data_IF_187381743566
#
_entry.id   IF_187381743566
#
_cell.length_a   1.000
_cell.length_b   1.000
_cell.length_c   1.000
_cell.angle_alpha   90.00
_cell.angle_beta   90.00
_cell.angle_gamma   90.00
#
_symmetry.space_group_name_H-M   'P 1'
#
loop_
_entity.id
_entity.type
_entity.pdbx_description
1 polymer ?
#
# COMPACT_ATOMS: atom_id res chain seq x y z
N UNK A 1 22.30 -21.55 -12.02
CA UNK A 1 20.83 -21.93 -10.91
C UNK A 1 19.71 -21.07 -11.50
N UNK A 2 18.49 -21.84 -11.67
CA UNK A 2 17.81 -20.66 -11.93
C UNK A 2 17.20 -20.48 -11.27
N UNK A 3 16.68 -18.89 -10.75
CA UNK A 3 15.74 -18.31 -9.50
C UNK A 3 14.90 -18.63 -8.78
N UNK A 4 14.23 -19.03 -7.87
CA UNK A 4 13.11 -19.24 -7.56
C UNK A 4 11.88 -18.41 -8.04
N UNK A 5 11.95 -17.62 -7.76
CA UNK A 5 11.03 -16.45 -8.21
C UNK A 5 11.75 -15.46 -9.30
N UNK A 6 11.09 -14.58 -9.89
CA UNK A 6 11.48 -13.73 -11.15
C UNK A 6 11.61 -12.25 -10.26
N UNK A 7 10.56 -11.99 -9.31
CA UNK A 7 9.93 -10.81 -8.60
C UNK A 7 9.84 -10.91 -7.23
N UNK A 8 10.52 -9.47 -6.64
CA UNK A 8 9.91 -9.60 -5.06
C UNK A 8 8.75 -8.55 -5.02
N UNK A 9 7.91 -8.83 -4.27
CA UNK A 9 6.89 -7.99 -4.10
C UNK A 9 6.76 -7.71 -2.49
N UNK A 10 7.06 -6.38 -1.62
CA UNK A 10 6.97 -6.37 -0.19
C UNK A 10 6.07 -5.14 -0.25
N UNK A 11 4.76 -5.41 0.57
CA UNK A 11 4.46 -3.91 1.45
C UNK A 11 5.21 -3.58 2.60
N UNK A 12 5.34 -2.03 3.24
CA UNK A 12 6.09 -1.45 3.07
C UNK A 12 5.72 -1.58 4.75
N UNK A 13 4.65 -0.61 5.13
CA UNK A 13 4.18 -0.32 6.72
C UNK A 13 3.66 -2.09 7.49
N UNK A 14 4.69 -2.41 8.63
CA UNK A 14 4.50 -3.50 8.79
C UNK A 14 4.75 -4.80 8.37
N UNK A 15 5.40 -4.28 7.58
CA UNK A 15 6.25 -5.43 6.33
C UNK A 15 7.71 -5.47 6.21
N UNK A 16 7.65 -4.86 5.53
CA UNK A 16 9.47 -4.17 5.10
C UNK A 16 9.93 -3.25 6.26
N UNK A 17 9.56 -1.83 6.29
CA UNK A 17 9.66 -1.18 7.45
C UNK A 17 9.97 -1.73 9.01
N UNK A 18 10.84 -1.64 9.64
CA UNK A 18 11.29 -2.27 10.87
C UNK A 18 10.48 -1.72 11.44
N UNK A 19 10.78 -1.92 13.11
CA UNK A 19 10.02 -1.44 14.23
C UNK A 19 10.78 0.22 14.11
N UNK A 20 11.42 0.63 13.47
CA UNK A 20 11.62 2.54 13.88
C UNK A 20 10.81 2.97 12.34
N UNK A 21 10.27 2.11 11.44
CA UNK A 21 9.48 2.39 10.46
C UNK A 21 10.58 3.00 9.23
N UNK A 22 11.68 2.40 9.29
CA UNK A 22 13.06 2.45 8.45
C UNK A 22 12.92 1.23 7.35
N UNK A 23 13.63 1.28 6.44
CA UNK A 23 14.22 0.02 5.55
C UNK A 23 15.79 -0.28 6.61
N UNK A 24 15.87 -0.98 7.01
CA UNK A 24 17.50 -1.36 7.79
C UNK A 24 18.13 -1.69 6.68
N UNK A 25 19.42 -1.59 7.37
CA UNK A 25 20.62 -1.94 6.49
C UNK A 25 20.86 -3.43 5.84
N UNK A 26 20.17 -4.43 6.99
CA UNK A 26 20.53 -5.80 6.01
C UNK A 26 18.98 -6.21 5.38
N UNK A 27 18.44 -5.39 5.36
CA UNK A 27 17.03 -5.30 4.02
C UNK A 27 17.71 -4.82 3.48
N UNK A 28 17.91 -3.52 3.03
CA UNK A 28 18.84 -2.93 1.91
C UNK A 28 19.94 -3.85 0.93
N UNK A 29 20.92 -4.41 2.09
CA UNK A 29 21.75 -5.20 1.03
C UNK A 29 21.10 -6.55 0.77
N UNK A 30 20.02 -7.41 1.06
CA UNK A 30 19.46 -8.33 0.83
C UNK A 30 18.85 -8.06 -0.45
N UNK A 31 17.93 -6.58 -0.63
CA UNK A 31 17.72 -6.74 -2.06
C UNK A 31 18.36 -6.23 -2.80
N UNK A 32 19.35 -5.30 -2.71
CA UNK A 32 20.86 -5.09 -3.52
C UNK A 32 20.85 -5.89 -4.17
N UNK A 33 21.42 -7.23 -3.47
CA UNK A 33 22.58 -8.60 -3.79
C UNK A 33 21.27 -9.40 -4.84
N UNK A 34 19.69 -9.31 -4.66
CA UNK A 34 18.59 -10.14 -5.36
C UNK A 34 18.53 -8.87 -6.64
N UNK A 35 18.53 -7.86 -6.64
CA UNK A 35 18.65 -7.00 -7.74
C UNK A 35 19.88 -7.40 -8.60
N UNK A 36 21.05 -7.76 -8.29
CA UNK A 36 22.32 -7.87 -8.85
C UNK A 36 22.08 -9.40 -9.58
N UNK A 37 21.34 -10.07 -9.17
CA UNK A 37 20.88 -11.39 -9.57
C UNK A 37 19.88 -11.67 -10.88
N UNK A 38 19.23 -10.51 -10.86
CA UNK A 38 18.53 -10.21 -11.99
C UNK A 38 16.83 -10.43 -11.39
N UNK A 39 16.45 -10.27 -10.02
CA UNK A 39 15.37 -10.50 -9.46
C UNK A 39 14.70 -9.03 -9.35
N UNK A 40 13.56 -9.20 -10.01
CA UNK A 40 12.68 -7.36 -9.94
C UNK A 40 12.05 -7.45 -8.61
N UNK A 41 12.08 -5.50 -8.52
CA UNK A 41 11.59 -5.41 -7.03
C UNK A 41 10.47 -4.37 -6.74
N UNK A 42 9.19 -4.72 -6.78
CA UNK A 42 8.45 -4.20 -5.89
C UNK A 42 8.17 -3.87 -4.68
N UNK A 43 7.71 -2.46 -4.40
CA UNK A 43 6.94 -1.88 -3.16
C UNK A 43 5.42 -1.67 -3.57
N UNK A 44 4.56 -2.44 -2.58
CA UNK A 44 3.63 -1.72 -2.78
C UNK A 44 2.76 -1.46 -1.37
N UNK A 45 2.20 -0.38 -1.56
CA UNK A 45 1.56 0.33 -0.13
C UNK A 45 0.20 1.58 -0.39
N UNK A 46 -0.06 1.72 0.58
CA UNK A 46 -1.38 2.44 0.77
C UNK A 46 -0.82 3.57 0.90
N UNK A 47 0.45 4.54 1.15
CA UNK A 47 0.46 5.48 1.46
C UNK A 47 0.76 5.93 0.15
N UNK A 48 0.85 7.73 -0.44
CA UNK A 48 1.10 8.42 -1.54
C UNK A 48 2.32 8.24 -1.99
N UNK A 49 2.64 8.66 -2.72
CA UNK A 49 3.90 8.88 -3.88
C UNK A 49 4.73 9.81 -2.95
N UNK A 50 4.59 10.85 -2.79
CA UNK A 50 5.66 11.84 -2.14
C UNK A 50 6.31 11.50 -1.16
N UNK A 51 5.27 10.82 -0.22
CA UNK A 51 5.41 10.46 1.16
C UNK A 51 6.98 9.01 1.05
N UNK A 52 6.48 8.12 0.15
CA UNK A 52 7.43 6.98 0.39
C UNK A 52 8.67 7.22 -0.27
N UNK A 53 8.63 8.09 -1.43
CA UNK A 53 9.81 8.75 -2.37
C UNK A 53 11.00 8.60 -1.44
N UNK A 54 10.87 9.07 -0.38
CA UNK A 54 12.27 9.04 0.17
C UNK A 54 12.84 7.83 1.32
N UNK A 55 11.97 7.32 1.61
CA UNK A 55 11.79 5.84 2.68
C UNK A 55 12.77 5.00 1.51
N UNK A 56 12.28 5.14 0.45
CA UNK A 56 13.14 3.75 -0.44
C UNK A 56 14.09 4.46 -1.17
N UNK A 57 14.50 5.50 -1.01
CA UNK A 57 15.72 6.46 -1.83
C UNK A 57 16.71 5.43 -1.39
N UNK A 58 16.93 5.08 -0.11
CA UNK A 58 18.17 4.38 0.41
C UNK A 58 18.28 3.05 -0.23
N UNK A 59 17.75 2.23 -0.85
CA UNK A 59 17.76 1.40 -2.08
C UNK A 59 18.34 1.32 -2.98
N UNK A 60 19.51 1.18 -3.26
CA UNK A 60 20.29 1.67 -4.55
C UNK A 60 19.76 0.52 -5.52
N UNK A 61 18.34 0.42 -5.98
CA UNK A 61 17.85 -0.62 -7.23
C UNK A 61 17.00 0.50 -7.91
N UNK A 62 17.72 0.87 -8.82
CA UNK A 62 17.06 2.17 -9.65
C UNK A 62 15.56 1.53 -11.03
N UNK A 63 15.48 -0.24 -10.99
CA UNK A 63 14.63 -0.61 -11.58
C UNK A 63 13.69 -0.68 -10.76
N UNK A 64 13.93 -0.46 -9.58
CA UNK A 64 12.36 -1.09 -8.47
C UNK A 64 11.10 -0.11 -8.82
N UNK A 65 10.17 -0.64 -8.67
CA UNK A 65 9.00 0.13 -9.15
C UNK A 65 8.10 -0.01 -7.82
N UNK A 66 7.33 0.80 -7.62
CA UNK A 66 6.92 1.77 -6.74
C UNK A 66 5.27 1.70 -6.72
N UNK A 67 4.58 1.03 -6.00
CA UNK A 67 3.23 0.93 -6.23
C UNK A 67 2.45 1.50 -5.21
N UNK A 68 1.96 2.60 -5.30
CA UNK A 68 1.44 3.47 -4.19
C UNK A 68 -0.69 3.45 -4.00
N UNK A 69 -0.91 4.11 -2.97
CA UNK A 69 -2.68 4.91 -2.48
C UNK A 69 -3.13 3.23 -3.37
N UNK A 70 -2.85 1.97 -2.85
CA UNK A 70 -2.84 0.77 -2.82
C UNK A 70 -3.24 0.13 -4.62
N UNK A 71 -2.19 0.71 -5.45
CA UNK A 71 -2.79 0.04 -7.05
C UNK A 71 -3.21 1.44 -7.78
N UNK A 72 -3.77 2.57 -7.38
CA UNK A 72 -4.05 3.50 -8.08
C UNK A 72 -2.52 4.29 -8.61
N UNK A 73 -1.67 4.36 -8.17
CA UNK A 73 -0.40 4.96 -9.04
C UNK A 73 0.78 4.00 -8.90
N UNK A 74 1.53 4.27 -9.89
CA UNK A 74 2.82 3.06 -9.98
C UNK A 74 3.75 3.99 -10.40
N UNK A 75 5.31 4.13 -9.97
CA UNK A 75 6.10 4.82 -10.08
C UNK A 75 7.86 4.14 -10.20
N UNK A 76 8.56 4.14 -11.64
CA UNK A 76 9.98 3.78 -11.03
C UNK A 76 10.60 4.97 -9.96
N UNK A 77 11.37 4.46 -9.18
CA UNK A 77 12.13 5.04 -8.37
C UNK A 77 13.23 6.62 -8.61
N UNK A 78 13.12 6.47 -10.00
CA UNK A 78 13.65 7.54 -11.27
C UNK A 78 12.31 8.69 -10.86
N UNK A 79 11.17 8.46 -10.72
CA UNK A 79 9.95 9.27 -11.07
C UNK A 79 9.43 8.92 -11.85
N UNK A 80 9.69 8.62 -13.20
CA UNK A 80 8.56 7.98 -13.94
C UNK A 80 7.43 7.67 -13.59
N UNK A 81 6.14 8.29 -13.85
CA UNK A 81 5.01 7.66 -13.49
C UNK A 81 4.54 6.46 -14.56
N UNK A 82 4.31 5.10 -14.35
CA UNK A 82 4.05 3.90 -15.26
C UNK A 82 2.39 3.59 -15.20
N UNK A 83 2.02 3.74 -14.31
CA UNK A 83 0.59 3.64 -13.96
C UNK A 83 -0.69 4.71 -13.07
N UNK A 84 -1.45 5.19 -13.82
CA UNK A 84 -2.32 6.30 -13.12
C UNK A 84 -3.79 5.43 -13.01
N UNK A 85 -4.58 5.02 -12.00
CA UNK A 85 -5.96 4.84 -11.62
C UNK A 85 -6.54 6.16 -11.10
N UNK A 86 -7.24 6.80 -11.65
CA UNK A 86 -8.07 7.92 -11.13
C UNK A 86 -9.84 7.49 -10.47
N UNK A 87 -10.44 8.05 -9.43
CA UNK A 87 -11.50 7.73 -9.12
C UNK A 87 -12.19 9.06 -10.47
N UNK A 88 -12.86 8.47 -11.16
CA UNK A 88 -14.16 9.55 -11.66
C UNK A 88 -14.52 11.22 -11.09
N UNK A 89 -14.07 12.07 -11.35
CA UNK A 89 -14.39 13.05 -10.85
C UNK A 89 -15.62 13.51 -10.11
N UNK A 90 -16.40 12.87 -10.62
CA UNK A 90 -18.31 12.97 -9.57
C UNK A 90 -18.32 11.91 -8.86
N UNK A 91 -17.44 10.98 -8.86
CA UNK A 91 -17.67 9.79 -7.68
C UNK A 91 -17.10 10.31 -6.74
N UNK A 92 -15.72 10.87 -7.15
CA UNK A 92 -14.74 11.43 -5.77
C UNK A 92 -15.30 12.18 -5.10
N UNK A 93 -16.00 13.32 -5.85
CA UNK A 93 -16.69 14.06 -5.23
C UNK A 93 -17.79 13.78 -4.38
N UNK A 94 -18.48 12.67 -4.73
CA UNK A 94 -19.72 12.25 -4.11
C UNK A 94 -19.23 10.98 -2.91
N UNK A 95 -18.21 10.50 -3.30
CA UNK A 95 -17.64 10.15 -1.67
C UNK A 95 -17.10 10.97 -0.55
N UNK A 96 -16.48 12.57 -1.37
CA UNK A 96 -15.83 12.85 0.13
C UNK A 96 -17.34 13.65 0.82
N UNK A 97 -18.37 13.78 0.10
CA UNK A 97 -19.77 14.10 0.42
C UNK A 97 -20.20 13.30 1.44
N UNK A 98 -19.55 12.12 1.78
CA UNK A 98 -20.51 10.75 2.16
C UNK A 98 -20.51 11.30 4.09
N UNK A 99 -21.85 11.20 4.65
CA UNK A 99 -22.38 11.45 6.09
C UNK A 99 -21.30 11.08 7.00
N UNK A 100 -20.51 11.37 7.51
CA UNK A 100 -20.13 11.21 9.15
C UNK A 100 -20.33 11.65 10.31
N UNK A 101 -19.69 11.73 11.37
CA UNK A 101 -19.59 12.20 12.53
C UNK A 101 -18.18 12.89 12.74
N UNK A 102 -18.02 14.16 12.85
CA UNK A 102 -16.72 14.31 12.62
C UNK A 102 -15.84 14.33 13.66
N UNK A 103 -16.66 13.80 15.01
CA UNK A 103 -15.85 14.55 15.93
C UNK A 103 -15.23 13.09 16.42
N UNK A 104 -15.64 11.14 15.64
CA UNK A 104 -15.14 10.64 15.71
C UNK A 104 -14.20 9.94 14.60
N UNK A 105 -14.85 10.87 13.29
CA UNK A 105 -13.74 10.45 11.95
C UNK A 105 -13.49 11.69 11.35
N UNK A 106 -12.18 11.33 10.43
CA UNK A 106 -11.49 11.96 9.83
C UNK A 106 -11.69 12.01 8.71
N UNK A 107 -12.01 12.72 7.26
CA UNK A 107 -12.14 12.45 6.27
C UNK A 107 -11.23 12.70 5.36
N UNK A 108 -10.26 12.15 4.70
CA UNK A 108 -9.08 12.15 3.89
C UNK A 108 -8.79 12.17 2.56
N UNK A 109 -8.22 12.70 1.34
CA UNK A 109 -8.52 12.51 0.03
C UNK A 109 -6.29 12.31 -0.27
N UNK A 110 -6.40 11.94 -1.33
CA UNK A 110 -5.23 11.49 -2.20
C UNK A 110 -5.31 12.20 -3.71
N UNK A 111 -4.47 13.15 -3.82
CA UNK A 111 -4.87 13.86 -5.02
C UNK A 111 -3.28 14.19 -6.17
N UNK A 112 -3.18 13.24 -6.84
CA UNK A 112 -1.60 13.32 -7.81
C UNK A 112 -0.74 13.32 -6.72
N UNK A 113 0.49 14.59 -6.57
CA UNK A 113 0.70 14.79 -5.01
C UNK A 113 0.56 15.22 -3.97
N UNK A 114 -0.44 15.51 -3.79
CA UNK A 114 -1.25 16.20 -2.89
C UNK A 114 -2.13 15.48 -1.54
N UNK A 115 -1.70 15.51 -0.40
CA UNK A 115 -2.58 15.15 0.69
C UNK A 115 -4.04 16.25 1.42
N UNK A 116 -5.07 16.00 1.08
CA UNK A 116 -6.25 17.18 1.81
C UNK A 116 -6.68 15.91 2.95
N UNK A 117 -7.27 17.32 3.54
CA UNK A 117 -7.63 16.54 5.06
C UNK A 117 -9.10 17.19 5.32
N UNK A 118 -9.83 17.09 6.49
CA UNK A 118 -10.94 18.11 6.84
C UNK A 118 -10.63 18.79 8.02
N UNK A 119 -9.48 18.13 9.04
CA UNK A 119 -9.67 18.73 10.09
C UNK A 119 -8.38 18.84 10.27
N UNK A 120 -7.14 19.55 10.86
CA UNK A 120 -5.88 19.28 11.22
C UNK A 120 -5.99 18.80 12.35
N UNK A 121 -4.60 17.39 12.47
CA UNK A 121 -4.07 16.19 13.15
C UNK A 121 -2.83 16.53 13.36
N UNK A 122 -2.25 16.97 14.40
CA UNK A 122 -1.22 16.84 14.92
C UNK A 122 -0.08 15.91 14.88
N UNK A 123 -0.57 14.74 15.32
CA UNK A 123 -0.16 13.31 15.67
C UNK A 123 0.01 12.72 14.08
N UNK A 124 -1.03 13.30 12.73
CA UNK A 124 -0.43 12.81 11.59
C UNK A 124 0.88 13.31 11.04
N UNK A 125 0.53 14.46 11.34
CA UNK A 125 1.81 15.65 11.16
C UNK A 125 3.57 14.70 11.27
N UNK A 126 3.09 14.42 13.03
CA UNK A 126 4.51 13.45 13.53
C UNK A 126 4.79 12.36 13.02
N UNK A 127 3.71 11.55 12.19
CA UNK A 127 4.32 10.23 11.47
C UNK A 127 4.53 10.35 10.27
N UNK A 128 4.35 11.62 9.59
CA UNK A 128 5.15 12.10 8.31
C UNK A 128 5.74 12.94 8.64
N UNK A 129 6.76 13.47 9.73
CA UNK A 129 8.07 14.05 9.86
C UNK A 129 9.12 13.90 9.70
N UNK A 130 9.44 12.60 9.14
CA UNK A 130 10.83 12.36 8.20
C UNK A 130 10.55 12.35 6.78
N UNK A 131 9.46 12.36 5.77
CA UNK A 131 9.10 12.84 4.56
C UNK A 131 8.87 14.20 4.20
N UNK A 132 8.57 14.57 5.12
CA UNK A 132 8.54 16.46 5.43
C UNK A 132 7.23 16.30 4.09
N UNK A 133 6.19 15.40 3.98
CA UNK A 133 5.31 15.19 2.96
C UNK A 133 3.90 15.78 4.32
N UNK A 134 3.04 17.00 4.37
CA UNK A 134 2.43 17.12 4.84
C UNK A 134 0.92 17.42 3.92
N UNK A 135 -0.32 17.32 4.82
CA UNK A 135 -1.39 17.44 4.82
C UNK A 135 -1.85 18.87 3.94
N UNK A 136 -2.92 19.09 3.11
CA UNK A 136 -3.57 20.55 3.38
C UNK A 136 -4.69 20.61 3.90
N UNK A 137 -5.12 21.28 4.88
CA UNK A 137 -6.81 21.44 5.54
C UNK A 137 -7.76 22.32 4.52
N UNK A 138 -9.09 21.11 4.21
CA UNK A 138 -9.89 22.12 2.85
C UNK A 138 -11.16 21.56 3.38
N UNK A 139 -11.54 22.43 2.92
CA UNK A 139 -13.73 21.89 3.12
C UNK A 139 -14.03 21.34 1.87
N UNK A 140 -14.31 19.66 1.76
CA UNK A 140 -14.61 19.03 1.02
C UNK A 140 -15.96 19.29 0.08
N UNK A 141 -16.87 19.87 1.05
CA UNK A 141 -17.92 20.64 -0.08
C UNK A 141 -17.64 21.32 -0.96
N UNK A 142 -16.87 22.19 -1.04
CA UNK A 142 -16.19 23.03 -2.30
C UNK A 142 -14.59 22.69 -2.59
N UNK A 143 -14.34 21.36 -2.77
CA UNK A 143 -13.40 20.65 -2.70
C UNK A 143 -13.29 19.83 -4.64
N UNK A 144 -12.54 20.33 -5.33
CA UNK A 144 -12.65 19.37 -6.46
C UNK A 144 -12.35 17.81 -6.13
N UNK A 145 -12.74 16.90 -7.21
CA UNK A 145 -12.25 15.25 -7.29
C UNK A 145 -11.61 15.39 -8.31
N UNK A 146 -10.52 16.46 -8.84
CA UNK A 146 -9.34 15.89 -9.75
C UNK A 146 -8.17 14.71 -9.31
N UNK A 147 -8.03 14.37 -10.21
CA UNK A 147 -6.34 13.12 -10.02
C UNK A 147 -6.58 12.18 -8.49
N UNK A 148 -8.25 11.94 -8.33
CA UNK A 148 -7.80 11.33 -7.05
C UNK A 148 -7.91 9.89 -7.03
N UNK A 149 -6.54 9.76 -6.41
CA UNK A 149 -5.97 8.45 -5.99
C UNK A 149 -6.94 7.14 -5.38
N UNK A 150 -6.86 7.94 -4.07
CA UNK A 150 -8.31 7.43 -2.94
C UNK A 150 -8.85 8.28 -2.36
N UNK A 151 -10.17 8.64 -1.73
CA UNK A 151 -10.49 8.53 -0.70
C UNK A 151 -10.73 7.97 0.70
N UNK A 152 -10.06 8.25 1.71
CA UNK A 152 -10.17 7.23 3.06
C UNK A 152 -10.65 8.13 4.25
N UNK A 153 -10.99 7.59 5.26
CA UNK A 153 -11.71 7.88 6.37
C UNK A 153 -10.72 7.04 7.57
N UNK A 154 -10.65 7.82 8.73
CA UNK A 154 -9.43 7.64 9.64
C UNK A 154 -10.59 7.16 10.98
N UNK A 155 -11.31 6.54 11.66
CA UNK A 155 -12.03 6.49 12.64
C UNK A 155 -11.33 6.47 13.82
N UNK A 156 -11.49 7.22 15.01
CA UNK A 156 -11.19 7.31 16.45
C UNK A 156 -11.38 5.55 17.09
N UNK A 157 -12.17 4.68 16.23
CA UNK A 157 -12.44 3.44 16.89
C UNK A 157 -13.30 2.99 15.25
N UNK A 158 -12.64 1.36 15.41
CA UNK A 158 -13.45 0.60 13.91
C UNK A 158 -14.68 0.41 13.78
N UNK A 159 -15.32 0.76 14.75
CA UNK A 159 -17.25 0.63 15.02
C UNK A 159 -17.40 2.03 14.47
N UNK A 160 -16.97 3.73 14.46
CA UNK A 160 -17.08 4.64 13.55
C UNK A 160 -16.96 4.39 12.10
N UNK A 161 -16.50 3.68 11.46
CA UNK A 161 -16.04 3.87 10.39
C UNK A 161 -17.83 2.55 9.11
N UNK A 162 -17.73 1.88 10.62
CA UNK A 162 -18.97 0.98 9.99
C UNK A 162 -20.15 1.42 9.47
N UNK A 163 -20.75 2.59 9.85
CA UNK A 163 -22.28 3.23 8.97
C UNK A 163 -21.60 3.78 7.44
N UNK A 164 -20.21 4.58 7.24
CA UNK A 164 -19.57 4.91 6.54
C UNK A 164 -19.33 3.78 5.29
N UNK A 165 -18.86 2.59 5.32
CA UNK A 165 -18.51 1.56 5.03
C UNK A 165 -19.94 1.05 4.29
N UNK A 166 -21.29 0.57 5.06
CA UNK A 166 -22.51 0.35 4.91
C UNK A 166 -22.62 1.25 3.80
N UNK A 167 -22.84 3.13 3.76
CA UNK A 167 -23.37 3.76 3.10
C UNK A 167 -22.54 3.75 1.83
N UNK A 168 -21.31 3.77 1.82
CA UNK A 168 -20.40 3.40 0.39
C UNK A 168 -21.15 2.08 -0.22
N UNK A 169 -21.20 1.07 0.23
CA UNK A 169 -21.56 -0.40 -0.49
C UNK A 169 -22.95 0.14 -1.19
N UNK A 170 -23.57 0.29 -0.31
CA UNK A 170 -24.89 0.50 -0.71
C UNK A 170 -25.23 1.16 -2.26
N UNK A 171 -24.69 2.31 -1.84
CA UNK A 171 -24.55 3.61 -3.18
C UNK A 171 -23.98 3.37 -4.18
N UNK A 172 -22.31 3.08 -4.13
CA UNK A 172 -21.12 3.14 -5.12
C UNK A 172 -20.57 1.87 -4.79
N UNK A 173 -20.80 0.31 -4.09
CA UNK A 173 -20.28 -0.73 -4.08
C UNK A 173 -20.11 -1.31 -5.38
N UNK A 174 -20.28 -1.20 -6.18
CA UNK A 174 -20.15 -1.79 -8.05
C UNK A 174 -19.27 -0.77 -9.05
N UNK A 175 -18.84 0.19 -7.85
CA UNK A 175 -18.08 1.60 -8.75
C UNK A 175 -16.70 1.59 -7.92
N UNK A 176 -16.87 1.22 -6.75
CA UNK A 176 -15.25 1.23 -5.88
C UNK A 176 -15.17 -0.32 -5.58
N UNK A 177 -13.68 0.14 -4.87
CA UNK A 177 -13.12 -1.05 -4.40
C UNK A 177 -12.98 -0.34 -2.85
N UNK A 178 -13.43 -0.83 -1.81
CA UNK A 178 -12.64 -1.18 -0.29
C UNK A 178 -11.89 -2.02 0.01
N UNK A 179 -10.82 -0.99 1.16
CA UNK A 179 -10.53 -1.68 2.14
C UNK A 179 -9.82 -1.25 3.26
N UNK A 180 -9.55 -2.20 4.25
CA UNK A 180 -8.72 -1.69 5.50
C UNK A 180 -7.43 -1.53 5.31
N UNK A 181 -6.48 -0.99 5.11
CA UNK A 181 -5.14 -0.88 5.79
C UNK A 181 -4.53 -0.79 6.90
N UNK A 182 -5.50 -0.66 8.15
CA UNK A 182 -5.90 -0.61 9.92
C UNK A 182 -6.87 -0.74 9.71
N UNK A 183 -7.39 -1.55 11.03
CA UNK A 183 -8.84 -1.57 11.71
C UNK A 183 -9.49 -0.30 11.72
N UNK A 184 -8.59 1.21 11.76
CA UNK A 184 -9.57 2.13 11.76
C UNK A 184 -9.39 2.80 10.43
N UNK A 185 -8.76 2.64 9.52
CA UNK A 185 -8.80 3.65 8.12
C UNK A 185 -9.01 2.64 7.20
N UNK A 186 -10.46 2.95 6.66
CA UNK A 186 -11.21 2.68 5.51
C UNK A 186 -10.46 3.47 4.31
N UNK A 187 -10.24 2.88 3.30
CA UNK A 187 -9.46 3.24 1.82
C UNK A 187 -10.69 2.73 0.59
N UNK A 188 -11.07 3.86 0.18
CA UNK A 188 -11.97 4.13 -0.92
C UNK A 188 -11.58 4.38 -2.62
N UNK A 189 -10.77 3.37 -3.50
CA UNK A 189 -10.40 3.81 -4.68
C UNK A 189 -11.70 3.50 -5.88
N UNK A 190 -11.27 3.24 -6.79
CA UNK A 190 -11.71 2.79 -8.22
C UNK A 190 -11.98 1.20 -8.20
N UNK A 191 -13.03 0.48 -8.51
CA UNK A 191 -13.28 -0.75 -8.48
C UNK A 191 -11.77 -1.61 -9.02
N UNK A 192 -11.35 -0.61 -9.94
CA UNK A 192 -10.43 -2.01 -10.60
C UNK A 192 -8.97 -1.66 -10.03
N UNK A 193 -9.10 -0.65 -8.67
CA UNK A 193 -7.75 -0.97 -8.08
C UNK A 193 -7.15 -1.69 -7.00
N UNK A 194 -6.63 -2.04 -6.91
CA UNK A 194 -6.12 -3.09 -5.91
C UNK A 194 -4.37 -3.51 -6.22
N UNK A 195 -3.58 -3.67 -4.57
CA UNK A 195 -2.20 -3.95 -5.13
C UNK A 195 -1.80 -5.06 -5.95
N UNK A 196 -2.90 -5.89 -6.14
CA UNK A 196 -2.66 -6.93 -6.85
C UNK A 196 -2.81 -7.02 -8.11
N UNK A 197 -3.85 -6.02 -8.71
CA UNK A 197 -4.32 -5.58 -10.26
C UNK A 197 -3.29 -4.74 -10.80
N UNK A 198 -2.20 -3.79 -9.79
CA UNK A 198 -1.80 -2.77 -10.15
C UNK A 198 -0.23 -4.06 -10.43
N UNK A 199 0.01 -4.82 -9.92
CA UNK A 199 1.07 -5.18 -10.14
C UNK A 199 1.30 -6.70 -11.22
N UNK A 200 -0.19 -6.94 -11.13
CA UNK A 200 -0.40 -8.20 -12.16
C UNK A 200 -0.18 -7.72 -13.81
N UNK A 201 -0.72 -6.07 -13.42
CA UNK A 201 -0.33 -5.36 -14.96
C UNK A 201 0.83 -4.81 -15.12
N UNK A 202 1.48 -4.13 -14.08
CA UNK A 202 3.20 -4.34 -14.54
C UNK A 202 4.06 -5.32 -14.37
N UNK A 203 3.80 -6.71 -13.71
CA UNK A 203 4.55 -7.72 -14.19
C UNK A 203 4.26 -8.48 -15.60
N UNK A 204 2.73 -8.48 -15.87
CA UNK A 204 2.55 -8.48 -17.12
C UNK A 204 3.71 -7.76 -18.50
N UNK A 205 3.68 -6.54 -18.18
CA UNK A 205 4.59 -5.87 -19.28
C UNK A 205 6.17 -6.37 -18.73
N UNK A 206 6.31 -6.80 -17.95
CA UNK A 206 7.71 -7.76 -17.76
C UNK A 206 7.78 -8.78 -18.22
N UNK A 207 6.72 -9.30 -18.72
CA UNK A 207 6.98 -10.58 -19.19
C UNK A 207 6.76 -12.31 -18.49
N UNK A 208 5.96 -11.61 -17.24
CA UNK A 208 6.00 -12.74 -16.45
C UNK A 208 4.78 -12.48 -15.75
N UNK A 209 4.13 -13.65 -14.65
CA UNK A 209 3.08 -13.25 -13.73
C UNK A 209 2.82 -13.16 -12.28
N UNK A 210 2.27 -13.14 -11.47
CA UNK A 210 2.29 -12.76 -9.98
C UNK A 210 2.14 -14.08 -9.91
N UNK A 211 2.42 -15.11 -10.22
CA UNK A 211 2.59 -17.03 -10.13
C UNK A 211 4.12 -16.88 -9.96
N UNK A 212 4.87 -16.27 -10.95
CA UNK A 212 6.24 -16.02 -10.74
C UNK A 212 6.93 -15.36 -9.43
N UNK A 213 5.93 -14.97 -8.70
CA UNK A 213 6.84 -14.09 -7.64
C UNK A 213 6.20 -14.20 -6.17
N UNK A 214 7.34 -13.82 -5.38
CA UNK A 214 6.76 -13.74 -3.69
C UNK A 214 6.39 -12.85 -3.65
N UNK A 215 5.76 -12.60 -2.69
CA UNK A 215 4.70 -11.83 -2.08
C UNK A 215 4.82 -11.52 -0.32
N UNK A 216 4.86 -10.37 0.01
CA UNK A 216 5.18 -10.37 1.75
C UNK A 216 4.10 -9.39 2.09
N UNK A 217 3.32 -9.38 2.94
CA UNK A 217 2.14 -8.41 3.41
C UNK A 217 1.61 -8.53 4.87
N UNK A 218 0.87 -7.97 5.46
CA UNK A 218 0.27 -8.04 6.91
C UNK A 218 -1.13 -7.54 6.84
N UNK A 219 -1.42 -6.75 6.17
CA UNK A 219 -2.88 -5.84 6.00
C UNK A 219 -3.83 -6.35 5.27
N UNK A 220 -5.18 -5.74 5.34
CA UNK A 220 -6.11 -6.78 4.53
C UNK A 220 -6.11 -6.21 3.26
N UNK A 221 -5.31 -4.92 2.80
CA UNK A 221 -5.42 -4.36 1.59
C UNK A 221 -4.23 -5.59 0.87
N UNK A 222 -3.50 -6.27 1.04
CA UNK A 222 -2.67 -7.54 0.80
C UNK A 222 -3.08 -8.37 0.33
N UNK A 223 -4.54 -8.57 0.71
CA UNK A 223 -5.06 -10.29 0.82
C UNK A 223 -4.68 -10.67 -0.66
N UNK A 224 -4.93 -10.06 -1.24
CA UNK A 224 -5.32 -10.54 -3.00
C UNK A 224 -4.08 -10.50 -3.80
N UNK A 225 -3.09 -10.01 -3.35
CA UNK A 225 -1.37 -9.79 -3.65
C UNK A 225 -0.68 -11.01 -3.01
N UNK A 226 -1.21 -11.45 -2.34
CA UNK A 226 -0.48 -12.53 -1.17
C UNK A 226 -1.31 -13.49 -2.02
N UNK A 227 -2.45 -13.91 -2.31
CA UNK A 227 -3.32 -15.05 -2.51
C UNK A 227 -3.08 -15.19 -3.93
N UNK A 228 -2.46 -14.27 -4.96
CA UNK A 228 -2.45 -14.51 -6.26
C UNK A 228 -0.53 -14.45 -6.76
N UNK A 229 0.47 -14.18 -5.78
CA UNK A 229 1.54 -14.41 -6.23
C UNK A 229 1.77 -16.19 -5.83
N UNK A 230 2.68 -16.68 -6.43
CA UNK A 230 3.47 -18.05 -6.42
C UNK A 230 3.71 -18.56 -5.02
N UNK A 231 4.09 -17.46 -4.39
CA UNK A 231 4.21 -17.30 -2.91
C UNK A 231 3.54 -16.41 -2.10
N UNK A 232 2.96 -16.59 -1.17
CA UNK A 232 2.42 -15.12 -0.41
C UNK A 232 2.85 -15.37 0.69
N UNK A 233 3.51 -14.93 1.40
CA UNK A 233 4.45 -15.08 2.97
C UNK A 233 2.93 -13.93 3.87
N UNK A 234 2.73 -14.12 4.88
CA UNK A 234 2.20 -13.35 6.23
C UNK A 234 3.02 -13.02 6.95
N UNK A 235 3.22 -11.58 7.25
CA UNK A 235 4.20 -11.43 8.53
C UNK A 235 3.46 -11.40 9.84
N UNK A 236 4.27 -12.33 10.74
CA UNK A 236 3.91 -12.43 12.19
C UNK A 236 3.42 -11.29 12.99
N UNK A 237 3.44 -10.48 12.83
CA UNK A 237 2.76 -9.23 13.33
C UNK A 237 1.11 -8.89 12.40
N UNK A 238 0.89 -9.54 11.56
CA UNK A 238 -0.26 -9.25 10.55
C UNK A 238 -1.51 -9.40 11.60
N UNK A 239 -2.48 -8.92 10.87
CA UNK A 239 -3.56 -8.72 11.24
C UNK A 239 -4.69 -9.93 11.12
N UNK A 240 -5.07 -10.15 12.02
CA UNK A 240 -5.56 -11.33 12.60
C UNK A 240 -6.86 -11.86 11.73
N UNK A 241 -7.78 -10.75 11.16
CA UNK A 241 -8.13 -10.95 10.15
C UNK A 241 -7.85 -11.79 8.57
N UNK A 242 -7.01 -10.79 8.51
CA UNK A 242 -5.29 -11.60 7.09
C UNK A 242 -5.28 -12.65 7.47
N UNK A 243 -5.08 -13.38 8.82
CA UNK A 243 -4.02 -14.45 8.70
C UNK A 243 -5.71 -15.75 9.00
N UNK A 244 -6.53 -15.47 9.38
CA UNK A 244 -8.05 -15.91 9.34
C UNK A 244 -8.98 -15.84 7.76
N UNK A 245 -8.34 -15.07 7.10
CA UNK A 245 -8.99 -15.28 5.55
C UNK A 245 -7.42 -15.92 4.85
N UNK A 246 -6.32 -16.19 5.49
CA UNK A 246 -5.28 -17.15 4.34
C UNK A 246 -4.71 -18.30 5.19
N UNK A 247 -5.66 -19.10 5.71
CA UNK A 247 -5.01 -19.71 6.80
C UNK A 247 -3.83 -20.84 6.36
N UNK A 248 -3.32 -20.91 4.38
CA UNK A 248 -2.57 -21.88 4.54
C UNK A 248 -1.19 -21.05 3.60
N UNK A 249 -1.30 -19.71 4.04
CA UNK A 249 -0.24 -18.91 3.42
C UNK A 249 0.99 -19.30 5.11
N UNK A 250 1.89 -19.24 4.56
CA UNK A 250 3.37 -19.39 5.40
C UNK A 250 3.33 -17.92 6.43
N UNK A 251 3.33 -18.14 7.31
CA UNK A 251 3.44 -17.03 8.50
C UNK A 251 4.97 -16.95 9.19
N UNK A 252 5.46 -15.77 8.16
CA UNK A 252 6.33 -15.22 9.22
C UNK A 252 6.96 -14.87 10.10
N UNK A 253 8.74 -14.88 10.40
CA UNK A 253 8.60 -13.72 11.34
C UNK A 253 8.11 -11.98 11.62
N UNK A 254 8.18 -11.08 12.49
CA UNK A 254 7.79 -9.68 12.44
C UNK A 254 8.86 -9.17 12.03
N UNK A 255 7.67 -7.50 11.37
CA UNK A 255 8.51 -6.84 10.62
C UNK A 255 10.03 -6.11 11.52
N UNK A 256 9.92 -6.05 12.72
CA UNK A 256 10.80 -5.68 13.92
C UNK A 256 11.98 -6.20 13.55
N UNK A 257 12.16 -7.53 13.38
CA UNK A 257 13.14 -8.12 13.48
C UNK A 257 13.98 -8.57 11.82
N UNK A 258 13.24 -7.72 10.90
CA UNK A 258 13.60 -7.63 9.27
C UNK A 258 13.19 -8.93 8.64
N UNK A 259 12.03 -9.68 9.20
CA UNK A 259 11.80 -10.88 8.69
C UNK A 259 11.47 -11.14 7.43
N UNK A 260 11.32 -10.21 6.19
CA UNK A 260 11.62 -10.10 5.12
C UNK A 260 12.77 -10.38 4.63
N UNK A 261 13.69 -9.83 4.69
CA UNK A 261 15.23 -10.15 4.46
C UNK A 261 15.62 -11.51 4.79
N UNK A 262 15.44 -11.65 6.45
CA UNK A 262 15.82 -13.55 6.75
C UNK A 262 15.34 -14.37 5.87
N UNK A 263 13.76 -14.26 5.46
CA UNK A 263 13.51 -15.29 4.85
C UNK A 263 14.03 -15.20 3.39
N UNK A 264 14.61 -14.15 2.53
CA UNK A 264 14.96 -13.74 1.38
C UNK A 264 16.04 -14.80 1.50
N UNK A 265 16.85 -14.00 2.21
CA UNK A 265 18.40 -14.57 2.03
C UNK A 265 18.49 -16.05 2.66
N UNK A 266 17.61 -17.19 2.82
CA UNK A 266 17.70 -18.23 3.30
C UNK A 266 17.03 -18.78 1.89
N UNK A 267 15.94 -18.12 1.85
CA UNK A 267 15.14 -18.66 0.02
C UNK A 267 16.18 -19.10 -0.98
N UNK A 268 17.07 -17.89 -1.15
CA UNK A 268 17.97 -17.35 -2.14
C UNK A 268 19.25 -17.78 -2.15
N UNK A 269 19.43 -18.38 -0.60
CA UNK A 269 20.98 -18.88 -0.29
C UNK A 269 22.20 -18.08 -0.48
N UNK A 270 21.54 -16.19 -0.05
CA UNK A 270 22.41 -15.71 0.22
C UNK A 270 23.16 -15.22 1.31
N UNK A 271 25.13 -14.73 1.58
CA UNK A 271 25.67 -14.94 2.11
C UNK A 271 25.28 -14.09 3.41
#
# INVERSE_FOLDING_TARGET
MTMPFKAIISDLDGTLLNGEHRIGEFTIQTLSQLAEKGVDIYFATGRNYPDVKHLIKKVPVDEAMLVTSNGARANFLSGKTVLNHYLPENLAKALMSVPFDPLNVCLNSYQGDDWFINVDIEALKKYHQDSGYCYKVVDFQNHHGRETEKVFYIGRTPAALAPIEAYIQDKFGEQVYMTYSTPQCLEVMNKNVSKANALDELVTHRGYQLSDCIAFGDGLNDKEMLARAGKGCVMGNADKRLKALLPEHEVIGENKDEAVACYLRKLFNLA
#
